data_IF_966841494576
#
_entry.id   IF_966841494576
#
_cell.length_a   1.000
_cell.length_b   1.000
_cell.length_c   1.000
_cell.angle_alpha   90.00
_cell.angle_beta   90.00
_cell.angle_gamma   90.00
#
_symmetry.space_group_name_H-M   'P 1'
#
loop_
_entity.id
_entity.type
_entity.pdbx_description
1 polymer ?
#
# COMPACT_ATOMS: atom_id res chain seq x y z
N UNK A 1 10.16 -8.24 12.34
CA UNK A 1 9.91 -8.01 11.11
C UNK A 1 10.84 -6.40 10.81
N UNK A 2 12.03 -7.30 9.96
CA UNK A 2 12.66 -6.10 9.68
C UNK A 2 12.10 -4.96 8.71
N UNK A 3 12.60 -4.14 9.48
CA UNK A 3 12.19 -2.19 8.85
C UNK A 3 13.81 -1.83 8.61
N UNK A 4 13.63 -1.30 7.25
CA UNK A 4 15.09 -0.04 6.94
C UNK A 4 14.13 1.12 6.81
N UNK A 5 14.91 2.55 7.71
CA UNK A 5 14.84 3.09 6.76
C UNK A 5 15.18 4.23 5.81
N UNK A 6 14.44 4.23 4.99
CA UNK A 6 14.43 5.25 2.86
C UNK A 6 15.38 6.24 3.37
N UNK A 7 15.29 7.49 4.37
CA UNK A 7 16.23 8.32 4.56
C UNK A 7 17.58 7.92 4.84
N UNK A 8 18.00 7.02 4.95
CA UNK A 8 19.24 6.30 5.41
C UNK A 8 19.85 5.17 4.43
N UNK A 9 18.95 4.47 3.87
CA UNK A 9 19.00 3.76 3.06
C UNK A 9 17.75 3.02 1.96
N UNK A 10 18.05 3.48 1.01
CA UNK A 10 17.12 3.28 0.03
C UNK A 10 17.21 1.79 -1.02
N UNK A 11 15.97 0.79 -0.34
CA UNK A 11 16.07 -0.35 -0.91
C UNK A 11 15.92 -0.36 -2.82
N UNK A 12 16.30 -1.36 -3.34
CA UNK A 12 15.38 -0.75 -5.13
C UNK A 12 14.05 -1.74 -4.91
N UNK A 13 13.18 -1.67 -5.90
CA UNK A 13 11.88 -2.26 -5.79
C UNK A 13 11.73 -3.88 -5.74
N UNK A 14 12.27 -4.87 -6.04
CA UNK A 14 12.79 -6.12 -5.69
C UNK A 14 13.44 -6.26 -4.34
N UNK A 15 14.14 -5.58 -4.01
CA UNK A 15 14.70 -6.25 -2.67
C UNK A 15 13.73 -5.34 -1.50
N UNK A 16 12.65 -4.74 -1.63
CA UNK A 16 11.48 -4.37 -1.05
C UNK A 16 10.48 -5.78 -0.89
N UNK A 17 10.29 -6.14 -2.27
CA UNK A 17 9.32 -7.31 -2.00
C UNK A 17 10.00 -8.16 -1.47
N UNK A 18 11.37 -8.74 -1.45
CA UNK A 18 11.60 -9.70 -1.10
C UNK A 18 11.83 -9.35 0.28
N UNK A 19 12.27 -8.52 0.90
CA UNK A 19 12.11 -8.04 2.25
C UNK A 19 11.03 -8.62 2.87
N UNK A 20 9.87 -7.73 2.53
CA UNK A 20 8.31 -7.85 2.85
C UNK A 20 8.12 -9.34 3.13
N UNK A 21 8.06 -9.84 1.94
CA UNK A 21 7.73 -11.52 1.85
C UNK A 21 8.60 -12.12 2.99
N UNK A 22 9.89 -12.24 2.95
CA UNK A 22 10.46 -12.68 4.30
C UNK A 22 10.43 -12.14 5.28
N UNK A 23 10.05 -11.29 5.34
CA UNK A 23 9.44 -10.78 6.87
C UNK A 23 7.85 -11.46 7.19
N UNK A 24 7.23 -11.50 6.45
CA UNK A 24 5.46 -11.69 6.54
C UNK A 24 5.10 -12.72 6.00
N UNK A 25 5.91 -13.52 5.67
CA UNK A 25 5.81 -15.20 4.86
C UNK A 25 4.76 -14.81 3.50
N UNK A 26 4.39 -15.95 3.19
CA UNK A 26 3.03 -15.89 2.03
C UNK A 26 1.62 -15.93 2.54
N UNK A 27 1.68 -15.12 1.81
CA UNK A 27 -0.42 -15.01 1.96
C UNK A 27 -1.18 -15.92 1.70
N UNK A 28 -0.71 -17.45 0.62
CA UNK A 28 -1.17 -18.28 0.36
C UNK A 28 -0.98 -19.58 0.95
N UNK A 29 -1.50 -19.97 1.91
CA UNK A 29 -1.12 -21.42 2.88
C UNK A 29 -0.60 -22.56 1.70
N UNK A 30 0.70 -22.67 2.29
CA UNK A 30 1.83 -23.99 1.53
C UNK A 30 2.61 -23.80 0.14
N UNK A 31 2.03 -21.99 -0.13
CA UNK A 31 3.18 -21.55 -0.91
C UNK A 31 4.75 -21.31 -0.32
N UNK A 32 5.73 -21.63 -0.78
CA UNK A 32 6.97 -20.79 -0.59
C UNK A 32 7.06 -19.66 -0.45
N UNK A 33 8.33 -18.97 0.02
CA UNK A 33 8.57 -17.41 -0.01
C UNK A 33 9.31 -17.33 -1.08
N UNK A 34 9.71 -18.24 -2.36
CA UNK A 34 10.46 -17.68 -2.93
C UNK A 34 9.35 -17.94 -4.44
N UNK A 35 8.14 -18.91 -4.53
CA UNK A 35 7.35 -18.45 -5.14
C UNK A 35 6.30 -17.22 -5.05
N UNK A 36 6.07 -17.08 -3.82
CA UNK A 36 5.17 -15.84 -3.73
C UNK A 36 6.17 -14.64 -3.93
N UNK A 37 7.79 -14.52 -3.83
CA UNK A 37 8.33 -13.78 -4.81
C UNK A 37 8.27 -13.45 -5.97
N UNK A 38 8.11 -14.14 -6.67
CA UNK A 38 8.02 -14.86 -8.08
C UNK A 38 6.96 -13.95 -8.60
N UNK A 39 5.83 -14.66 -8.08
CA UNK A 39 4.34 -14.39 -8.39
C UNK A 39 4.32 -13.10 -8.28
N UNK A 40 4.42 -12.30 -6.97
CA UNK A 40 4.51 -10.86 -7.39
C UNK A 40 5.18 -10.36 -7.96
N UNK A 41 6.42 -10.88 -8.15
CA UNK A 41 6.74 -9.90 -9.51
C UNK A 41 6.52 -9.88 -10.74
N UNK A 42 5.95 -11.39 -11.11
CA UNK A 42 5.30 -11.35 -12.13
C UNK A 42 3.86 -10.65 -12.56
N UNK A 43 3.24 -10.23 -11.15
CA UNK A 43 2.02 -9.62 -11.11
C UNK A 43 2.36 -7.95 -11.61
N UNK A 44 3.64 -7.37 -11.28
CA UNK A 44 3.91 -5.81 -11.21
C UNK A 44 4.05 -6.34 -12.76
N UNK A 45 4.49 -7.10 -13.67
CA UNK A 45 4.88 -6.77 -15.38
C UNK A 45 3.67 -7.20 -16.15
N UNK A 46 2.37 -7.33 -15.48
CA UNK A 46 1.10 -6.88 -16.13
C UNK A 46 0.94 -5.83 -17.21
N UNK A 47 0.25 -5.98 -18.07
CA UNK A 47 -0.15 -4.96 -18.46
C UNK A 47 -0.99 -3.61 -18.32
N UNK A 48 -1.72 -4.18 -17.10
CA UNK A 48 -2.80 -3.85 -16.69
C UNK A 48 -2.41 -3.13 -15.18
N UNK A 49 -1.10 -3.64 -14.65
CA UNK A 49 -0.36 -3.27 -13.70
C UNK A 49 0.14 -2.07 -13.81
N UNK A 50 0.17 -1.42 -12.05
CA UNK A 50 1.05 -0.02 -12.41
C UNK A 50 1.44 -0.04 -11.01
N UNK A 51 3.38 0.01 -11.10
CA UNK A 51 3.86 -0.10 -10.33
C UNK A 51 4.57 1.40 -9.57
N UNK A 52 4.44 1.54 -8.29
CA UNK A 52 5.19 2.72 -8.07
C UNK A 52 5.80 2.62 -6.31
N UNK A 53 6.99 3.30 -6.76
CA UNK A 53 7.80 2.85 -5.50
C UNK A 53 7.92 4.20 -4.65
N UNK A 54 7.34 4.51 -3.20
CA UNK A 54 8.63 5.70 -2.57
C UNK A 54 8.66 5.18 -1.54
N UNK A 55 9.71 5.86 -0.71
CA UNK A 55 11.05 5.60 -0.12
C UNK A 55 11.19 3.93 0.08
N UNK A 56 11.01 3.02 1.04
CA UNK A 56 11.03 1.62 1.11
C UNK A 56 9.52 1.02 0.77
N UNK A 57 8.62 1.73 0.46
CA UNK A 57 7.23 1.12 0.59
C UNK A 57 6.69 1.12 -1.18
N UNK A 58 6.41 -0.31 -1.75
CA UNK A 58 6.11 -0.42 -3.04
C UNK A 58 4.50 -0.64 -3.16
N UNK A 59 3.94 -0.51 -4.09
CA UNK A 59 2.57 -0.06 -4.43
C UNK A 59 2.22 -0.58 -5.97
N UNK A 60 1.94 -2.06 -5.56
CA UNK A 60 1.68 -2.83 -7.16
C UNK A 60 -0.01 -2.61 -7.44
N UNK A 61 -0.24 -2.07 -8.09
CA UNK A 61 -2.08 -1.33 -8.61
C UNK A 61 -2.39 -2.52 -9.54
N UNK A 62 -3.42 -2.63 -9.25
CA UNK A 62 -4.51 -3.36 -11.03
C UNK A 62 -5.66 -2.29 -11.15
N UNK A 63 -5.45 -1.38 -12.34
CA UNK A 63 -6.30 -0.52 -12.81
C UNK A 63 -7.15 -1.14 -13.43
N UNK A 64 -8.84 -0.37 -12.67
CA UNK A 64 -10.11 -1.24 -13.06
C UNK A 64 -10.90 -0.04 -13.84
N UNK A 65 -12.26 0.00 -14.33
CA UNK A 65 -12.90 1.01 -14.20
C UNK A 65 -13.27 2.03 -13.65
N UNK A 66 -13.74 3.31 -14.49
CA UNK A 66 -14.25 4.26 -14.10
C UNK A 66 -13.79 5.12 -12.41
N UNK A 67 -12.16 5.42 -12.72
CA UNK A 67 -11.01 5.24 -11.96
C UNK A 67 -10.74 4.78 -10.32
N UNK A 68 -11.46 3.41 -10.65
CA UNK A 68 -10.65 2.78 -9.56
C UNK A 68 -9.74 2.47 -9.45
N UNK A 69 -8.81 1.77 -8.64
CA UNK A 69 -7.03 1.05 -8.45
C UNK A 69 -7.68 0.02 -7.33
N UNK A 70 -7.06 -1.17 -7.60
CA UNK A 70 -6.91 -1.83 -6.14
C UNK A 70 -5.12 -1.97 -6.07
N UNK A 71 -4.35 -2.05 -5.20
CA UNK A 71 -3.59 -2.39 -4.84
C UNK A 71 -3.01 -3.47 -3.62
N UNK A 72 -2.19 -3.84 -3.86
CA UNK A 72 -1.01 -4.52 -2.65
C UNK A 72 0.04 -3.66 -2.88
N UNK A 73 0.36 -3.57 -1.39
CA UNK A 73 1.33 -2.67 -0.69
C UNK A 73 2.73 -3.67 0.65
N UNK A 74 3.80 -3.40 -0.04
CA UNK A 74 4.92 -3.88 0.20
C UNK A 74 5.32 -3.37 0.77
N UNK A 75 5.57 -3.22 2.26
CA UNK A 75 6.06 -1.92 3.52
C UNK A 75 7.29 -2.73 3.92
N UNK A 76 8.43 -2.24 4.10
CA UNK A 76 9.57 -2.23 4.93
C UNK A 76 10.20 -1.06 5.19
N UNK A 77 9.78 0.12 5.37
CA UNK A 77 9.89 1.47 5.81
C UNK A 77 9.64 1.93 7.11
N UNK A 78 9.86 2.43 8.03
CA UNK A 78 9.28 3.24 9.04
C UNK A 78 8.15 3.35 9.33
N UNK A 79 7.28 3.76 10.53
CA UNK A 79 6.11 4.21 10.38
C UNK A 79 5.56 5.72 9.85
N UNK A 80 6.86 5.87 10.21
CA UNK A 80 6.67 7.49 10.02
C UNK A 80 6.82 7.79 8.49
N UNK A 81 8.43 6.83 8.16
CA UNK A 81 8.03 7.02 6.50
C UNK A 81 7.31 6.52 5.22
N UNK A 82 7.08 5.35 6.00
CA UNK A 82 5.29 4.66 5.72
C UNK A 82 3.97 5.89 5.55
N UNK A 83 3.83 6.33 6.50
CA UNK A 83 2.91 7.35 6.51
C UNK A 83 3.09 8.23 5.55
N UNK A 84 4.08 9.02 5.45
CA UNK A 84 4.24 9.78 4.23
C UNK A 84 4.95 9.24 2.90
N UNK A 85 5.43 7.70 2.76
CA UNK A 85 4.88 7.54 1.33
C UNK A 85 3.80 7.07 0.68
N UNK A 86 2.45 6.90 1.54
CA UNK A 86 0.85 6.66 1.71
C UNK A 86 0.39 8.37 1.23
N UNK A 87 0.92 9.35 1.97
CA UNK A 87 0.36 10.60 1.60
C UNK A 87 0.72 10.89 -0.11
N UNK A 88 2.37 10.41 -0.54
CA UNK A 88 3.23 10.67 -1.92
C UNK A 88 2.31 9.97 -2.64
N UNK A 89 1.95 8.59 -1.80
CA UNK A 89 0.80 7.83 -2.90
C UNK A 89 -0.41 8.56 -3.39
N UNK A 90 -1.12 8.97 -2.29
CA UNK A 90 -2.32 9.76 -2.54
C UNK A 90 -2.10 10.91 -3.99
N UNK A 91 -0.87 11.62 -3.56
CA UNK A 91 -0.71 13.00 -4.80
C UNK A 91 -1.02 11.76 -5.84
N UNK A 92 -0.27 10.97 -5.91
CA UNK A 92 0.36 10.08 -7.34
C UNK A 92 -1.58 9.25 -8.17
N UNK A 93 -2.20 9.14 -6.60
CA UNK A 93 -3.20 8.69 -7.53
C UNK A 93 -4.44 9.92 -7.80
N UNK A 94 -4.05 11.26 -6.96
CA UNK A 94 -4.91 11.89 -7.77
C UNK A 94 -4.60 13.04 -8.98
N UNK A 95 -3.29 12.55 -9.11
CA UNK A 95 -2.60 12.49 -10.86
C UNK A 95 -2.93 11.60 -11.70
N UNK A 96 -3.38 10.53 -11.25
CA UNK A 96 -3.57 9.21 -12.04
C UNK A 96 -5.35 9.29 -12.46
N UNK A 97 -6.01 10.89 -11.48
CA UNK A 97 -7.77 10.33 -11.82
C UNK A 97 -8.07 9.31 -10.85
N UNK A 98 -7.51 8.58 -10.17
CA UNK A 98 -8.38 7.63 -9.22
C UNK A 98 -8.73 8.51 -8.64
N UNK A 99 -10.38 7.94 -8.18
CA UNK A 99 -11.56 8.49 -7.39
C UNK A 99 -11.29 7.08 -6.05
N UNK A 100 -11.03 6.06 -6.42
CA UNK A 100 -11.51 4.75 -5.31
C UNK A 100 -10.00 3.90 -5.45
N UNK A 101 -9.62 3.93 -3.71
CA UNK A 101 -8.78 2.96 -3.68
C UNK A 101 -9.06 1.51 -3.36
N UNK A 102 -8.74 0.82 -3.44
CA UNK A 102 -8.83 -0.18 -2.19
C UNK A 102 -7.08 -1.44 -2.08
N UNK A 103 -6.84 -1.78 -1.59
CA UNK A 103 -6.13 -2.38 -0.26
C UNK A 103 -6.33 -3.57 0.51
N UNK A 104 -6.11 -4.56 0.14
CA UNK A 104 -6.12 -5.64 1.51
C UNK A 104 -4.78 -5.73 2.35
N UNK A 105 -5.13 -6.36 3.16
CA UNK A 105 -4.55 -6.49 4.12
C UNK A 105 -4.47 -7.73 5.26
N UNK A 106 -3.55 -8.75 5.73
CA UNK A 106 -3.96 -10.05 6.59
C UNK A 106 -4.15 -9.55 7.73
N UNK A 107 -4.69 -10.06 8.88
CA UNK A 107 -5.40 -9.67 10.09
C UNK A 107 -4.24 -9.58 11.31
N UNK A 108 -2.75 -9.81 10.93
CA UNK A 108 -1.29 -9.59 11.68
C UNK A 108 -1.27 -8.52 11.56
N UNK A 109 -1.40 -7.67 10.34
CA UNK A 109 -1.17 -6.15 10.37
C UNK A 109 -2.31 -5.66 11.15
N UNK A 110 -3.30 -5.77 11.59
CA UNK A 110 -4.64 -4.92 12.19
C UNK A 110 -4.08 -4.11 12.96
N UNK A 111 -3.52 -4.03 14.11
CA UNK A 111 -3.08 -3.33 15.13
C UNK A 111 -1.92 -2.23 14.46
N UNK A 112 -1.29 -2.23 13.69
CA UNK A 112 -0.34 -1.46 13.09
C UNK A 112 -1.33 -0.81 11.88
N UNK A 113 -2.14 -1.32 11.05
CA UNK A 113 -2.73 -0.71 10.24
C UNK A 113 -3.97 0.43 10.24
N UNK A 114 -4.91 -0.26 11.16
CA UNK A 114 -5.96 0.80 11.88
C UNK A 114 -5.58 2.13 12.25
N UNK A 115 -5.07 2.17 13.10
CA UNK A 115 -4.47 3.21 13.63
C UNK A 115 -3.71 4.28 12.34
N UNK A 116 -3.22 3.78 11.62
CA UNK A 116 -2.56 4.92 10.36
C UNK A 116 -3.82 5.20 9.40
N UNK A 117 -4.66 3.93 9.60
CA UNK A 117 -6.08 4.37 8.79
C UNK A 117 -6.87 5.80 9.28
N UNK A 118 -6.89 5.34 10.66
CA UNK A 118 -7.95 6.63 11.07
C UNK A 118 -6.82 7.83 11.47
N UNK A 119 -5.80 7.92 11.12
CA UNK A 119 -4.89 9.28 10.80
C UNK A 119 -4.65 9.55 9.77
N UNK A 120 -5.10 9.01 8.52
CA UNK A 120 -4.96 8.61 7.60
C UNK A 120 -6.56 10.08 6.97
N UNK A 121 -7.09 9.43 7.71
CA UNK A 121 -8.69 9.72 7.29
C UNK A 121 -8.80 10.71 8.02
N UNK A 122 -8.49 11.21 9.21
CA UNK A 122 -8.24 12.67 9.78
C UNK A 122 -7.82 13.68 9.28
N UNK A 123 -6.55 12.87 8.49
CA UNK A 123 -5.88 14.34 7.76
C UNK A 123 -6.70 14.53 5.99
N UNK A 124 -7.25 13.28 5.46
CA UNK A 124 -7.98 13.36 3.86
C UNK A 124 -9.47 13.94 4.18
N UNK A 125 -9.53 14.01 5.39
CA UNK A 125 -11.40 14.56 5.57
C UNK A 125 -11.70 15.68 5.16
N UNK A 126 -10.94 16.49 5.65
CA UNK A 126 -11.05 18.14 5.38
C UNK A 126 -10.79 17.98 3.92
N UNK A 127 -10.23 17.32 3.14
CA UNK A 127 -9.96 17.38 1.73
C UNK A 127 -10.85 17.08 0.62
N UNK A 128 -12.15 16.33 1.56
CA UNK A 128 -13.33 15.76 0.80
C UNK A 128 -13.12 14.60 0.55
N UNK A 129 -11.72 13.41 1.15
CA UNK A 129 -11.41 12.55 1.08
C UNK A 129 -11.78 11.44 2.54
N UNK A 130 -11.77 9.76 2.08
CA UNK A 130 -12.21 8.96 3.70
C UNK A 130 -11.57 7.93 3.10
N UNK A 131 -10.99 7.11 4.75
CA UNK A 131 -11.34 6.12 4.87
C UNK A 131 -12.33 5.47 5.69
N UNK A 132 -12.55 4.13 4.87
CA UNK A 132 -13.08 2.58 5.60
C UNK A 132 -12.64 1.29 5.87
N UNK A 133 -13.06 1.02 6.83
CA UNK A 133 -11.95 -0.46 6.82
C UNK A 133 -12.71 -1.30 7.18
N UNK A 134 -13.25 -2.42 6.30
CA UNK A 134 -13.43 -3.38 6.76
C UNK A 134 -13.14 -4.98 7.31
N UNK A 135 -13.39 -5.93 8.19
CA UNK A 135 -12.94 -7.24 8.27
C UNK A 135 -14.02 -7.99 6.93
N UNK A 136 -13.05 -8.83 6.37
CA UNK A 136 -13.70 -9.70 5.58
C UNK A 136 -13.89 -11.13 5.80
N UNK A 137 -15.12 -12.25 5.18
CA UNK A 137 -15.60 -13.16 5.97
C UNK A 137 -14.12 -13.96 6.10
N UNK A 138 -12.78 -14.22 5.89
CA UNK A 138 -11.62 -14.65 6.03
C UNK A 138 -10.59 -14.45 7.15
N UNK A 139 -11.40 -13.36 7.35
CA UNK A 139 -10.59 -12.71 8.91
C UNK A 139 -9.68 -11.47 7.98
N UNK A 140 -9.31 -11.69 6.62
CA UNK A 140 -8.40 -10.38 6.43
C UNK A 140 -9.49 -9.56 6.30
N UNK A 141 -8.66 -7.93 6.32
CA UNK A 141 -9.22 -6.26 6.39
C UNK A 141 -9.06 -5.75 5.05
N UNK A 142 -9.70 -5.00 4.46
CA UNK A 142 -9.58 -4.24 3.11
C UNK A 142 -10.53 -2.94 3.44
N UNK A 143 -8.82 -1.72 3.25
CA UNK A 143 -9.14 -0.57 3.68
C UNK A 143 -9.69 -0.05 1.88
N UNK A 144 -10.91 0.86 2.18
CA UNK A 144 -11.65 1.61 0.87
C UNK A 144 -11.19 3.01 1.20
N UNK A 145 -10.48 3.34 -0.17
CA UNK A 145 -9.95 4.88 0.37
C UNK A 145 -10.85 5.67 -0.77
N UNK A 146 -11.44 6.92 -0.18
CA UNK A 146 -12.30 7.56 -1.32
C UNK A 146 -11.26 8.93 -1.63
N UNK A 147 -10.34 8.85 -2.47
CA UNK A 147 -9.45 9.66 -2.81
C UNK A 147 -9.86 11.41 -3.14
N UNK A 148 -9.30 12.28 -2.23
CA UNK A 148 -9.65 13.73 -2.20
C UNK A 148 -9.41 14.17 -3.51
N UNK A 149 -10.69 15.24 -3.08
CA UNK A 149 -10.21 15.72 -4.78
C UNK A 149 -9.23 16.90 -4.20
N UNK A 150 -9.05 17.74 -2.87
CA UNK A 150 -8.29 18.89 -3.04
C UNK A 150 -7.15 18.39 -2.99
N UNK A 151 -6.06 19.14 -3.14
CA UNK A 151 -4.51 18.45 -3.37
C UNK A 151 -4.35 18.41 -1.79
N UNK A 152 -3.45 17.10 -1.67
CA UNK A 152 -2.70 16.24 -0.27
C UNK A 152 -1.38 17.57 -0.28
N UNK A 153 -1.44 18.04 0.54
CA UNK A 153 0.12 19.09 1.07
C UNK A 153 0.72 18.40 1.76
N UNK A 154 2.20 18.14 1.84
CA UNK A 154 3.10 17.34 2.74
C UNK A 154 3.66 18.53 2.75
N UNK A 155 4.14 18.54 4.92
CA UNK A 155 4.64 19.44 5.10
C UNK A 155 6.15 19.25 4.61
N UNK A 156 7.11 20.41 4.24
CA UNK A 156 8.35 20.06 4.40
C UNK A 156 9.30 20.20 5.46
#
# INVERSE_FOLDING_TARGET
MVVVDSNEKKLSLPNVVVTFIENVGSEVAGVSNANAIRAALMEMNQKNSKVVQFGNTVFSNFVGDDGKMMGRIFNVDTAENYFVNILKFGKYLQRKKVTHYLANFNKEYKDLFIPMMKKLKQFIAPLGGNVGVAEMKDGSYTAFVLVPKETIVIGR
#
